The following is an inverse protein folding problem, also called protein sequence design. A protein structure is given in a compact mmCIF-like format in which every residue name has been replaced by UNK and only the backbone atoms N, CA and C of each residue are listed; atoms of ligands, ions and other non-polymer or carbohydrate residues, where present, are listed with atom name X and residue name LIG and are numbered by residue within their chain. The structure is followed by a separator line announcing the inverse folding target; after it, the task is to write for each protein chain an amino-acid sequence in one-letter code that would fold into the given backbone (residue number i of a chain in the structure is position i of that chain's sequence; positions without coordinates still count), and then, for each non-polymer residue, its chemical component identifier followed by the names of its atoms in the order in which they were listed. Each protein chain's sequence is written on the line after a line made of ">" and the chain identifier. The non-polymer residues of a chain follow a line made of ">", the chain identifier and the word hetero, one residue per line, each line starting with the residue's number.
data_IF_103153976944
#
_entry.id   IF_103153976944
#
_cell.length_a   1.000
_cell.length_b   1.000
_cell.length_c   1.000
_cell.angle_alpha   90.00
_cell.angle_beta   90.00
_cell.angle_gamma   90.00
#
_symmetry.space_group_name_H-M   'P 1'
#
loop_
_entity.id
_entity.type
_entity.pdbx_description
1 polymer ?
#
# COMPACT_ATOMS: atom_id res chain seq x y z
N UNK A 1 0.16 5.60 26.31
CA UNK A 1 -0.43 4.85 25.60
C UNK A 1 -0.58 5.57 24.14
N UNK A 2 0.45 5.14 22.99
CA UNK A 2 -0.42 5.60 21.67
C UNK A 2 -1.38 4.64 21.22
N UNK A 3 -2.38 5.83 20.80
CA UNK A 3 -3.96 5.24 20.64
C UNK A 3 -3.74 4.14 19.40
N UNK A 4 -4.58 3.28 19.21
CA UNK A 4 -4.92 2.87 18.05
C UNK A 4 -5.58 3.60 16.86
N UNK A 5 -4.88 5.04 16.89
CA UNK A 5 -5.09 5.80 15.58
C UNK A 5 -4.93 4.75 14.59
N UNK A 6 -5.88 3.66 14.25
CA UNK A 6 -5.42 2.84 12.80
C UNK A 6 -5.64 3.97 12.26
N UNK A 7 -4.94 4.80 11.57
CA UNK A 7 -4.69 6.05 10.24
C UNK A 7 -3.78 5.80 9.80
N UNK A 8 -3.78 5.20 8.62
CA UNK A 8 -3.76 5.75 7.58
C UNK A 8 -2.00 5.57 6.89
N UNK A 9 -1.07 4.89 7.35
CA UNK A 9 -0.01 4.67 6.72
C UNK A 9 0.20 3.42 6.45
N UNK A 10 -0.19 2.19 6.60
CA UNK A 10 -0.32 0.53 6.70
C UNK A 10 -0.42 0.19 5.19
N UNK A 11 -0.56 -0.83 5.51
CA UNK A 11 -0.36 -1.63 3.87
C UNK A 11 0.28 -1.32 3.04
N UNK A 12 1.33 -1.75 2.21
CA UNK A 12 1.99 -0.95 1.32
C UNK A 12 2.24 -1.85 -0.30
N UNK A 13 2.62 -3.42 0.36
CA UNK A 13 1.32 -4.18 -0.47
C UNK A 13 0.40 -4.20 -0.25
N UNK A 14 -0.71 -3.57 -1.59
CA UNK A 14 -0.55 -3.96 -2.42
C UNK A 14 -0.80 -1.93 -3.45
N UNK A 15 0.00 -2.42 -4.97
CA UNK A 15 -0.71 -1.35 -5.91
C UNK A 15 -1.25 -2.42 -7.08
N UNK A 16 -2.04 -3.09 -6.71
CA UNK A 16 -2.36 -4.39 -7.35
C UNK A 16 -3.93 -5.24 -7.46
N UNK A 17 -5.17 -4.88 -7.37
CA UNK A 17 -6.52 -5.46 -7.42
C UNK A 17 -7.79 -5.35 -7.64
N UNK A 18 -8.09 -4.47 -8.19
CA UNK A 18 -9.53 -4.04 -9.30
C UNK A 18 -10.52 -3.01 -8.57
N UNK A 19 -10.69 -2.76 -7.79
CA UNK A 19 -11.97 -1.61 -7.62
C UNK A 19 -13.22 -1.76 -8.61
N UNK A 20 -13.51 -0.52 -9.34
CA UNK A 20 -14.75 -1.49 -9.96
C UNK A 20 -14.80 0.09 -11.42
N UNK A 21 -15.68 -0.33 -12.44
CA UNK A 21 -16.02 0.42 -13.65
C UNK A 21 -17.16 0.17 -14.44
N UNK A 22 -17.85 1.28 -15.26
CA UNK A 22 -18.96 0.90 -16.48
C UNK A 22 -18.39 0.50 -17.53
N UNK A 23 -19.73 0.32 -18.37
CA UNK A 23 -19.82 -0.41 -19.95
C UNK A 23 -20.64 0.68 -20.43
N UNK A 24 -20.39 0.29 -21.83
CA UNK A 24 -20.85 0.70 -23.15
C UNK A 24 -21.20 -0.68 -24.01
N UNK A 25 -22.48 -0.84 -24.69
CA UNK A 25 -22.61 -1.90 -25.56
C UNK A 25 -21.86 -2.10 -27.10
N UNK A 26 -21.03 -3.27 -27.04
CA UNK A 26 -19.69 -3.46 -27.81
C UNK A 26 -20.43 -5.06 -28.85
N UNK A 27 -21.49 -4.86 -30.56
CA UNK A 27 -21.62 -6.12 -31.10
C UNK A 27 -20.77 -6.92 -31.00
N UNK A 28 -20.55 -8.04 -30.65
CA UNK A 28 -19.98 -9.34 -31.08
C UNK A 28 -19.23 -9.71 -32.81
N UNK A 29 -18.32 -9.13 -32.97
CA UNK A 29 -17.47 -9.21 -34.24
C UNK A 29 -16.91 -10.51 -33.96
N UNK A 30 -16.90 -11.85 -34.83
CA UNK A 30 -15.65 -13.01 -34.80
C UNK A 30 -14.61 -12.10 -35.01
N UNK A 31 -13.89 -12.73 -34.33
CA UNK A 31 -12.06 -12.23 -34.19
C UNK A 31 -11.48 -13.06 -35.15
N UNK A 32 -10.62 -12.78 -36.23
CA UNK A 32 -9.93 -13.81 -36.43
C UNK A 32 -9.37 -14.35 -35.48
N UNK A 33 -8.49 -15.74 -36.29
CA UNK A 33 -7.08 -16.62 -35.46
C UNK A 33 -6.16 -15.48 -34.68
N UNK A 34 -5.73 -16.13 -33.68
CA UNK A 34 -4.64 -15.87 -32.68
C UNK A 34 -3.87 -15.60 -33.58
N UNK A 35 -3.36 -14.33 -34.43
CA UNK A 35 -1.77 -13.95 -35.39
C UNK A 35 -0.82 -13.84 -34.13
N UNK A 36 0.00 -14.86 -33.72
CA UNK A 36 1.01 -15.17 -33.26
C UNK A 36 2.14 -14.04 -33.70
N UNK A 37 2.53 -12.56 -33.21
CA UNK A 37 2.94 -11.50 -33.44
C UNK A 37 4.38 -12.21 -33.17
N UNK A 38 5.55 -11.33 -33.19
CA UNK A 38 6.93 -11.68 -33.24
C UNK A 38 6.52 -11.91 -31.70
N UNK A 39 7.81 -12.59 -31.13
CA UNK A 39 7.99 -12.66 -29.75
C UNK A 39 8.43 -11.36 -28.95
N UNK A 40 7.94 -11.20 -27.79
CA UNK A 40 8.23 -9.68 -27.62
C UNK A 40 9.54 -9.29 -27.08
N UNK A 41 10.26 -8.46 -27.71
CA UNK A 41 11.60 -8.07 -27.56
C UNK A 41 11.65 -7.64 -25.91
N UNK A 42 12.89 -8.83 -25.39
CA UNK A 42 13.52 -8.35 -24.44
C UNK A 42 13.63 -6.83 -23.78
N UNK A 43 12.68 -6.16 -22.88
CA UNK A 43 12.96 -5.25 -22.70
C UNK A 43 13.54 -5.17 -20.67
N UNK A 44 14.65 -4.33 -21.03
CA UNK A 44 15.70 -4.67 -19.45
C UNK A 44 14.76 -4.19 -18.77
N UNK A 45 15.10 -4.61 -17.65
CA UNK A 45 14.00 -4.42 -15.83
C UNK A 45 15.05 -2.93 -15.66
N UNK A 46 14.33 -1.72 -15.26
CA UNK A 46 14.96 -0.56 -14.90
C UNK A 46 13.83 0.18 -13.94
N UNK A 47 14.38 1.12 -13.39
CA UNK A 47 13.68 1.41 -12.56
C UNK A 47 12.05 2.70 -12.94
N UNK A 48 12.21 3.07 -14.04
CA UNK A 48 11.38 3.69 -14.42
C UNK A 48 10.00 2.84 -15.44
N UNK A 49 10.80 1.92 -15.67
CA UNK A 49 9.54 0.99 -16.07
C UNK A 49 8.79 0.19 -15.17
N UNK A 50 9.20 -0.01 -13.74
CA UNK A 50 8.82 -0.92 -12.47
C UNK A 50 7.65 0.84 -12.20
N UNK A 51 8.26 2.32 -12.05
CA UNK A 51 7.73 2.84 -11.54
C UNK A 51 6.25 3.01 -12.17
N UNK A 52 6.43 3.03 -14.02
CA UNK A 52 5.53 3.36 -14.37
C UNK A 52 4.10 1.87 -14.47
N UNK A 53 4.34 1.01 -14.96
CA UNK A 53 4.29 -0.62 -14.50
C UNK A 53 3.41 -0.38 -12.86
N UNK A 54 3.59 0.15 -12.03
CA UNK A 54 3.39 0.12 -10.98
C UNK A 54 2.42 1.28 -10.16
N UNK A 55 1.87 2.61 -11.09
CA UNK A 55 1.55 3.61 -11.09
C UNK A 55 1.86 4.54 -9.69
N UNK A 56 3.51 4.42 -9.69
CA UNK A 56 3.93 5.13 -8.58
C UNK A 56 3.40 6.38 -8.41
N UNK A 57 3.69 6.97 -9.34
CA UNK A 57 2.92 8.39 -9.19
C UNK A 57 1.66 8.83 -8.87
N UNK A 58 0.90 7.93 -8.95
CA UNK A 58 -0.85 8.06 -8.72
C UNK A 58 -0.92 7.44 -7.79
N UNK A 59 -0.03 6.29 -6.89
CA UNK A 59 -0.16 5.78 -5.62
C UNK A 59 0.67 6.83 -4.13
N UNK A 60 1.70 7.59 -5.01
CA UNK A 60 2.08 8.75 -4.00
C UNK A 60 1.38 9.75 -3.72
N UNK A 61 0.44 9.92 -4.82
CA UNK A 61 -0.56 11.32 -4.66
C UNK A 61 -1.72 10.88 -3.93
N UNK A 62 -2.14 9.74 -4.13
CA UNK A 62 -3.20 8.44 -2.96
C UNK A 62 -2.68 8.52 -1.41
N UNK A 63 -0.89 8.12 -1.33
CA UNK A 63 -0.26 8.21 -0.19
C UNK A 63 -0.74 9.50 0.48
N UNK A 64 -0.21 10.32 -0.12
CA UNK A 64 0.21 12.11 0.84
C UNK A 64 -1.43 12.15 0.91
N UNK A 65 -3.03 11.94 0.25
CA UNK A 65 -3.85 12.65 0.80
C UNK A 65 -3.96 11.47 1.82
N UNK A 66 -3.72 10.19 1.98
CA UNK A 66 -3.72 9.28 3.23
C UNK A 66 -3.43 10.53 4.17
N UNK A 67 -1.76 10.43 4.25
CA UNK A 67 -0.93 10.81 5.39
C UNK A 67 -1.53 12.33 5.91
N UNK A 68 -2.12 13.40 4.81
CA UNK A 68 -2.82 14.38 4.79
C UNK A 68 -4.56 14.29 5.76
N UNK A 69 -4.94 13.87 5.71
CA UNK A 69 -5.79 12.87 6.34
C UNK A 69 -5.96 12.44 8.04
N UNK A 70 -4.68 12.06 7.76
CA UNK A 70 -4.52 11.59 9.49
C UNK A 70 -3.97 12.57 10.04
N UNK A 71 -4.60 12.07 11.52
CA UNK A 71 -4.64 12.97 12.92
C UNK A 71 -2.85 13.39 12.96
N UNK A 72 -3.00 14.51 14.10
CA UNK A 72 -1.35 14.47 14.72
C UNK A 72 -1.34 13.08 15.83
N UNK A 73 -0.14 12.41 15.61
CA UNK A 73 -0.13 11.21 16.42
C UNK A 73 -0.14 10.89 17.74
N UNK A 74 0.06 12.33 18.31
CA UNK A 74 0.42 11.91 19.54
C UNK A 74 -1.08 13.17 20.47
N UNK A 75 -1.83 13.72 19.22
CA UNK A 75 -3.20 14.39 19.52
C UNK A 75 -4.14 13.71 20.20
N UNK A 76 -5.36 13.67 21.22
CA UNK A 76 -6.54 12.56 21.27
C UNK A 76 -7.19 12.98 19.71
N UNK A 77 -8.15 11.69 19.07
CA UNK A 77 -8.95 12.56 18.07
C UNK A 77 -10.23 13.55 18.53
N UNK A 78 -10.12 14.24 17.79
CA UNK A 78 -10.70 15.64 18.22
C UNK A 78 -12.15 15.31 18.07
N UNK A 79 -13.24 15.58 19.09
CA UNK A 79 -14.34 14.51 19.15
C UNK A 79 -15.46 14.85 17.85
N UNK A 80 -16.66 14.32 17.64
CA UNK A 80 -17.23 14.63 16.37
C UNK A 80 -17.98 15.70 16.43
N UNK A 81 -17.46 16.64 15.27
CA UNK A 81 -17.76 18.13 15.07
C UNK A 81 -16.75 18.79 15.39
N UNK A 82 -15.44 18.43 15.75
CA UNK A 82 -13.97 19.49 15.56
C UNK A 82 -13.65 19.54 13.98
N UNK A 83 -13.81 20.68 13.20
CA UNK A 83 -13.04 20.52 12.02
C UNK A 83 -11.97 20.05 11.92
N UNK A 84 -10.87 19.89 10.73
CA UNK A 84 -9.58 19.45 10.63
C UNK A 84 -8.74 20.70 11.21
N UNK A 85 -7.69 20.06 12.03
CA UNK A 85 -6.39 20.69 12.82
C UNK A 85 -5.78 21.79 11.53
N UNK A 86 -6.09 23.12 10.97
CA UNK A 86 -5.09 23.53 9.87
C UNK A 86 -3.57 23.85 10.12
N UNK A 87 -3.31 23.68 11.47
CA UNK A 87 -2.24 23.62 11.42
C UNK A 87 -1.36 22.26 11.48
N UNK A 88 -1.74 21.09 11.85
CA UNK A 88 -1.45 20.19 11.62
C UNK A 88 -1.69 20.19 9.85
N UNK A 89 -2.53 20.07 9.42
CA UNK A 89 -2.70 19.91 8.20
C UNK A 89 -1.50 20.75 7.06
N UNK A 90 -1.12 22.38 7.56
CA UNK A 90 -0.11 22.62 7.14
C UNK A 90 1.07 22.07 7.78
N UNK A 91 1.64 21.42 8.78
CA UNK A 91 2.72 20.24 8.31
C UNK A 91 3.03 19.45 7.69
N UNK A 92 1.75 18.28 8.10
CA UNK A 92 1.61 16.76 7.02
C UNK A 92 2.23 17.82 5.69
N UNK A 93 1.46 18.32 5.09
CA UNK A 93 1.61 19.37 3.72
C UNK A 93 3.07 19.90 3.80
N UNK A 94 3.88 19.94 4.43
CA UNK A 94 5.53 20.18 4.16
C UNK A 94 6.01 19.25 4.48
N UNK A 95 6.07 18.12 5.22
CA UNK A 95 6.58 16.57 5.41
C UNK A 95 6.29 15.77 4.55
N UNK A 96 5.22 15.44 4.33
CA UNK A 96 4.69 14.30 3.15
C UNK A 96 4.28 14.73 1.83
N UNK A 97 5.05 16.07 1.11
CA UNK A 97 3.91 16.48 0.11
C UNK A 97 4.50 15.29 -0.90
N UNK A 98 2.98 15.46 -1.84
CA UNK A 98 3.35 13.60 -3.34
C UNK A 98 4.46 14.14 -3.55
N UNK A 99 4.90 14.88 -4.05
CA UNK A 99 6.43 14.87 -4.96
C UNK A 99 7.90 14.12 -3.79
N UNK A 100 7.25 14.50 -2.82
CA UNK A 100 8.55 13.58 -1.25
C UNK A 100 8.48 12.47 -1.61
N UNK A 101 6.98 11.63 -1.63
CA UNK A 101 6.82 10.22 -1.63
C UNK A 101 7.38 9.37 -2.65
N UNK A 102 6.89 10.39 -4.08
CA UNK A 102 7.15 9.86 -5.36
C UNK A 102 8.72 9.83 -5.78
N UNK A 103 9.34 10.83 -5.43
CA UNK A 103 10.80 10.97 -5.53
C UNK A 103 11.56 9.51 -4.61
N UNK A 104 11.27 8.92 -3.66
CA UNK A 104 11.92 8.55 -2.59
C UNK A 104 11.59 7.17 -2.89
N UNK A 105 10.03 6.65 -3.29
CA UNK A 105 10.08 5.59 -3.96
C UNK A 105 10.57 5.61 -5.17
N UNK A 106 11.00 6.19 -5.84
CA UNK A 106 11.49 5.91 -7.42
C UNK A 106 12.81 5.94 -6.98
N UNK A 107 13.66 6.34 -6.02
CA UNK A 107 15.01 6.05 -5.70
C UNK A 107 15.70 4.66 -4.76
N UNK A 108 14.46 4.50 -4.26
CA UNK A 108 14.33 3.19 -3.25
C UNK A 108 14.10 2.10 -4.11
N UNK A 109 13.42 1.88 -5.75
CA UNK A 109 13.19 1.20 -6.71
C UNK A 109 14.28 1.25 -7.38
N UNK A 110 15.18 2.08 -7.55
CA UNK A 110 16.49 2.66 -8.14
C UNK A 110 17.64 1.39 -7.73
N UNK A 111 17.57 1.53 -6.36
CA UNK A 111 18.63 0.93 -5.25
C UNK A 111 17.96 -0.56 -5.44
N UNK A 112 16.84 -0.88 -5.32
CA UNK A 112 16.44 -2.61 -5.69
C UNK A 112 16.89 -3.00 -6.77
N UNK A 113 16.86 -1.99 -7.67
CA UNK A 113 17.05 -2.53 -9.17
C UNK A 113 18.43 -2.63 -9.49
N UNK A 114 19.27 -1.91 -8.84
CA UNK A 114 20.76 -1.98 -9.12
C UNK A 114 21.48 -3.58 -8.12
N UNK A 115 20.57 -4.10 -7.14
CA UNK A 115 20.82 -5.24 -6.12
C UNK A 115 20.35 -6.23 -6.88
N UNK A 116 19.44 -6.26 -8.34
CA UNK A 116 18.91 -7.36 -9.32
C UNK A 116 20.35 -7.82 -9.55
N UNK A 117 21.14 -8.46 -9.02
CA UNK A 117 22.56 -8.88 -9.97
C UNK A 117 22.34 -10.57 -10.67
N UNK A 118 21.26 -11.14 -10.21
CA UNK A 118 21.65 -12.38 -11.37
C UNK A 118 20.46 -12.07 -12.24
N UNK A 119 21.29 -12.85 -13.21
CA UNK A 119 20.40 -12.94 -14.96
C UNK A 119 18.91 -13.16 -14.37
N UNK A 120 18.72 -14.78 -13.75
CA UNK A 120 17.83 -15.45 -13.53
C UNK A 120 16.55 -14.57 -13.05
N UNK A 121 16.99 -13.90 -11.69
CA UNK A 121 16.04 -12.73 -10.94
C UNK A 121 15.19 -11.94 -12.07
N UNK A 122 16.20 -11.12 -12.88
CA UNK A 122 16.23 -10.50 -13.55
C UNK A 122 15.50 -10.54 -14.94
N UNK A 123 15.13 -12.07 -15.28
CA UNK A 123 14.71 -12.19 -16.28
C UNK A 123 12.81 -12.56 -15.63
N UNK A 124 12.84 -13.03 -14.23
CA UNK A 124 11.66 -13.29 -13.93
C UNK A 124 10.86 -11.91 -13.21
N UNK A 125 11.63 -11.12 -13.17
CA UNK A 125 10.86 -9.78 -12.85
C UNK A 125 10.46 -8.76 -14.31
N UNK A 126 11.79 -9.20 -15.48
CA UNK A 126 10.85 -8.61 -16.83
C UNK A 126 10.01 -9.65 -17.11
N UNK A 127 9.74 -10.64 -16.89
CA UNK A 127 8.02 -11.59 -17.15
C UNK A 127 6.88 -10.77 -16.29
N UNK A 128 7.26 -10.62 -15.37
CA UNK A 128 6.10 -10.67 -14.24
C UNK A 128 5.88 -8.39 -14.43
N UNK A 129 6.45 -7.63 -14.93
CA UNK A 129 6.38 -6.75 -15.55
C UNK A 129 6.18 -6.81 -16.66
N UNK A 130 6.04 -7.66 -17.56
CA UNK A 130 5.09 -7.96 -19.15
C UNK A 130 3.70 -8.42 -18.40
N UNK A 131 3.22 -8.59 -17.57
CA UNK A 131 2.33 -9.20 -16.57
C UNK A 131 1.23 -7.98 -16.42
N UNK A 132 1.98 -6.66 -15.93
CA UNK A 132 2.02 -5.74 -15.20
C UNK A 132 1.57 -4.61 -16.24
N UNK A 133 2.17 -4.94 -17.43
CA UNK A 133 2.19 -3.90 -18.55
C UNK A 133 1.40 -4.36 -19.50
N UNK A 134 0.29 -5.47 -19.48
CA UNK A 134 -1.16 -6.02 -20.15
C UNK A 134 -2.15 -4.99 -20.05
N UNK A 135 -2.84 -5.73 -20.80
CA UNK A 135 -4.06 -4.78 -20.26
C UNK A 135 -4.94 -5.27 -19.24
N UNK A 136 -4.69 -6.28 -18.68
CA UNK A 136 -5.38 -6.98 -17.44
C UNK A 136 -4.26 -6.27 -16.24
N UNK A 137 -3.29 -6.78 -16.59
CA UNK A 137 -2.18 -5.95 -15.08
C UNK A 137 -2.41 -4.82 -14.56
N UNK A 138 -2.79 -3.90 -15.57
CA UNK A 138 -2.79 -2.48 -15.80
C UNK A 138 -4.32 -2.22 -15.25
N UNK A 139 -5.10 -2.84 -15.57
CA UNK A 139 -6.95 -2.89 -14.64
C UNK A 139 -6.96 -3.33 -13.46
N UNK A 140 -5.58 -4.35 -12.88
CA UNK A 140 -5.62 -4.71 -11.64
C UNK A 140 -5.32 -3.92 -11.01
N UNK A 141 -3.89 -2.89 -11.47
CA UNK A 141 -3.37 -1.83 -10.25
C UNK A 141 -4.22 -0.81 -9.93
N UNK A 142 -4.60 -0.10 -11.28
CA UNK A 142 -5.52 1.55 -11.70
C UNK A 142 -6.62 1.21 -10.63
N UNK A 143 -7.27 0.37 -10.74
CA UNK A 143 -8.83 0.55 -10.22
C UNK A 143 -8.50 -0.03 -8.37
N UNK A 144 -7.63 -0.71 -7.85
CA UNK A 144 -7.05 -1.18 -6.33
C UNK A 144 -6.67 0.12 -5.98
N UNK A 145 -5.69 1.41 -6.74
CA UNK A 145 -5.65 2.64 -6.19
C UNK A 145 -6.88 3.56 -5.81
N UNK A 146 -8.04 3.29 -6.85
CA UNK A 146 -9.35 3.47 -6.56
C UNK A 146 -9.75 2.87 -5.04
N UNK A 147 -9.80 1.46 -5.16
CA UNK A 147 -10.61 1.10 -3.99
C UNK A 147 -9.48 1.47 -2.63
N UNK A 148 -8.27 1.79 -2.51
CA UNK A 148 -7.56 1.97 -1.35
C UNK A 148 -7.74 3.55 -1.13
N UNK A 149 -7.80 4.59 -2.54
CA UNK A 149 -8.27 6.11 -1.57
C UNK A 149 -10.08 6.11 -1.53
N UNK A 150 -10.67 5.08 -1.93
CA UNK A 150 -12.18 4.76 -1.06
C UNK A 150 -12.15 4.66 0.37
N UNK A 151 -11.61 3.55 0.62
CA UNK A 151 -11.08 2.91 2.14
C UNK A 151 -10.75 3.76 2.93
N UNK A 152 -9.63 4.77 2.11
CA UNK A 152 -9.48 6.25 3.22
C UNK A 152 -10.99 6.95 3.86
N UNK A 153 -11.58 6.75 3.60
CA UNK A 153 -12.75 7.05 4.14
C UNK A 153 -13.53 6.42 5.15
N UNK A 154 -13.68 6.17 6.65
CA UNK A 154 -13.92 5.72 7.66
C UNK A 154 -15.42 4.97 7.12
N UNK A 155 -16.26 5.50 6.87
CA UNK A 155 -17.71 4.85 6.64
C UNK A 155 -17.76 3.76 5.46
N UNK A 156 -16.71 4.09 4.63
CA UNK A 156 -16.46 2.75 3.61
C UNK A 156 -15.59 1.92 3.89
N UNK A 157 -14.77 2.34 4.92
CA UNK A 157 -13.39 1.03 5.53
C UNK A 157 -14.44 0.07 6.17
N UNK A 158 -15.64 0.40 7.43
CA UNK A 158 -16.39 0.00 8.01
C UNK A 158 -17.56 -0.95 7.60
N UNK A 159 -18.12 -0.33 6.28
CA UNK A 159 -18.17 -0.93 5.02
C UNK A 159 -17.40 -2.36 4.20
N UNK A 160 -16.30 -2.17 3.75
CA UNK A 160 -15.81 -2.86 3.27
C UNK A 160 -15.68 -3.97 4.03
N UNK A 161 -15.23 -4.04 5.73
CA UNK A 161 -14.64 -4.95 6.32
C UNK A 161 -16.00 -5.89 6.66
N UNK A 162 -17.32 -5.00 6.64
CA UNK A 162 -18.46 -5.90 7.36
C UNK A 162 -18.90 -6.27 6.01
N UNK A 163 -18.30 -6.56 5.04
CA UNK A 163 -19.12 -7.05 3.47
C UNK A 163 -17.82 -8.15 3.51
N UNK A 164 -16.55 -7.92 3.76
CA UNK A 164 -16.05 -9.33 3.62
C UNK A 164 -16.02 -10.20 4.52
N UNK A 165 -16.38 -9.71 6.03
CA UNK A 165 -17.00 -11.03 7.40
C UNK A 165 -18.28 -11.32 7.06
N UNK A 166 -19.19 -10.47 6.34
CA UNK A 166 -20.93 -11.23 6.21
C UNK A 166 -20.63 -11.98 4.87
N UNK A 167 -19.71 -12.09 3.81
CA UNK A 167 -19.32 -12.77 2.81
C UNK A 167 -18.64 -14.11 3.67
N UNK A 168 -17.54 -14.08 4.00
CA UNK A 168 -17.06 -14.81 4.87
C UNK A 168 -17.70 -16.17 6.12
N UNK A 169 -18.82 -15.30 6.45
CA UNK A 169 -19.93 -15.99 7.64
C UNK A 169 -20.31 -16.70 6.73
N UNK A 170 -20.89 -16.71 5.29
CA UNK A 170 -21.58 -17.01 4.06
C UNK A 170 -21.43 -17.70 3.56
N UNK A 171 -19.25 -18.03 3.70
CA UNK A 171 -18.46 -19.13 2.92
C UNK A 171 -18.97 -18.70 1.60
N UNK A 172 -19.08 -17.82 1.21
CA UNK A 172 -19.21 -17.22 -0.23
C UNK A 172 -18.26 -17.33 -0.85
N UNK A 173 -17.72 -17.81 -2.06
CA UNK A 173 -16.53 -18.50 -3.02
C UNK A 173 -15.31 -17.66 -2.56
N UNK A 174 -15.69 -16.09 -3.04
CA UNK A 174 -14.56 -15.24 -3.48
C UNK A 174 -13.92 -15.31 -2.28
N UNK A 175 -14.13 -15.21 -0.94
CA UNK A 175 -13.52 -15.16 -0.07
C UNK A 175 -12.01 -16.06 0.37
N UNK A 176 -12.44 -17.53 -0.50
CA UNK A 176 -11.26 -18.48 -0.66
C UNK A 176 -10.38 -17.69 -1.38
N UNK A 177 -10.98 -17.22 -2.92
CA UNK A 177 -10.08 -16.47 -3.68
C UNK A 177 -8.96 -15.22 -2.90
N UNK A 178 -9.77 -14.15 -2.31
CA UNK A 178 -9.15 -13.30 -1.39
C UNK A 178 -8.29 -14.06 -0.34
N UNK A 179 -8.29 -14.92 -0.08
CA UNK A 179 -7.62 -15.50 1.04
C UNK A 179 -6.21 -15.95 0.62
N UNK A 180 -6.28 -16.95 -0.81
CA UNK A 180 -5.48 -17.16 -1.72
C UNK A 180 -4.48 -16.41 -2.07
N UNK A 181 -5.74 -14.85 -2.79
CA UNK A 181 -4.29 -14.33 -3.49
C UNK A 181 -3.04 -13.52 -2.04
N UNK A 182 -4.06 -13.31 -0.79
CA UNK A 182 -3.64 -13.01 -0.24
C UNK A 182 -1.52 -13.38 -0.01
N UNK A 183 -2.12 -14.99 0.29
CA UNK A 183 -1.32 -15.78 0.12
C UNK A 183 -0.30 -15.69 -0.57
N UNK A 184 -0.95 -16.31 -2.18
CA UNK A 184 -0.01 -15.67 -3.05
C UNK A 184 0.95 -14.44 -2.67
N UNK A 185 0.57 -13.50 -2.71
CA UNK A 185 1.73 -12.36 -3.00
C UNK A 185 2.06 -11.86 -1.56
N UNK A 186 2.05 -12.33 -0.42
CA UNK A 186 2.45 -12.39 0.90
C UNK A 186 2.50 -10.61 1.41
N UNK A 187 1.08 -10.36 1.58
CA UNK A 187 0.81 -9.12 2.16
C UNK A 187 0.35 -9.09 3.36
N UNK A 188 0.24 -9.68 4.38
CA UNK A 188 0.20 -9.64 6.07
C UNK A 188 1.58 -9.32 6.53
N UNK A 189 2.46 -10.31 6.75
CA UNK A 189 3.97 -10.15 7.31
C UNK A 189 4.11 -8.54 6.99
N UNK A 190 4.65 -8.42 5.35
CA UNK A 190 4.84 -6.33 5.25
C UNK A 190 4.34 -5.78 5.81
N UNK A 191 3.23 -5.84 5.41
CA UNK A 191 2.36 -4.91 6.23
C UNK A 191 2.42 -4.67 7.45
N UNK A 192 2.47 -5.98 8.26
CA UNK A 192 3.11 -5.41 10.09
C UNK A 192 4.07 -5.50 10.31
N UNK A 193 5.14 -5.52 9.37
CA UNK A 193 6.61 -5.45 9.64
C UNK A 193 6.76 -3.51 9.44
N UNK A 194 6.15 -3.16 8.70
CA UNK A 194 5.90 -1.73 8.11
C UNK A 194 5.11 -0.86 9.14
N UNK A 195 3.86 -1.05 9.51
CA UNK A 195 3.25 -0.59 10.47
C UNK A 195 4.33 -0.57 11.72
N UNK A 196 4.97 -1.72 12.09
CA UNK A 196 5.59 -1.17 13.50
C UNK A 196 6.94 -0.59 13.26
N UNK A 197 7.54 -0.43 11.95
CA UNK A 197 8.78 0.50 11.84
C UNK A 197 8.16 1.81 11.75
N UNK A 198 6.99 1.96 11.34
CA UNK A 198 6.47 3.33 11.07
C UNK A 198 5.77 3.82 12.28
N UNK A 199 5.53 2.99 13.44
CA UNK A 199 5.19 3.17 14.95
C UNK A 199 6.81 3.95 15.56
N UNK A 200 7.56 2.83 15.86
CA UNK A 200 9.08 2.86 16.10
C UNK A 200 9.62 4.54 15.89
N UNK A 201 9.36 4.66 14.18
CA UNK A 201 9.79 5.68 13.78
C UNK A 201 9.45 7.22 14.29
N UNK A 202 8.08 7.27 14.33
CA UNK A 202 7.26 8.58 14.73
C UNK A 202 7.71 8.43 16.65
N UNK A 203 7.95 7.44 17.16
CA UNK A 203 8.05 7.94 18.43
C UNK A 203 9.76 8.14 18.75
N UNK A 204 10.76 7.60 18.09
CA UNK A 204 11.97 7.94 17.94
C UNK A 204 12.00 9.90 17.26
N UNK A 205 11.20 10.09 16.47
CA UNK A 205 10.64 11.22 15.76
C UNK A 205 10.65 12.26 17.02
N UNK A 206 9.57 12.07 17.81
CA UNK A 206 9.28 12.83 19.49
C UNK A 206 10.18 12.56 20.34
N UNK A 207 11.06 11.40 20.60
CA UNK A 207 12.20 11.24 21.47
C UNK A 207 13.43 12.29 21.15
N UNK A 208 13.81 12.62 19.81
CA UNK A 208 14.33 13.10 18.65
C UNK A 208 14.20 15.09 19.20
N UNK A 209 13.04 15.32 19.37
CA UNK A 209 11.97 16.48 19.85
C UNK A 209 12.49 16.79 21.15
N UNK A 210 12.32 15.85 21.99
CA UNK A 210 12.17 15.91 23.41
C UNK A 210 13.77 15.94 24.30
N UNK A 211 14.43 15.62 23.28
CA UNK A 211 16.09 15.54 23.90
C UNK A 211 15.69 14.48 25.14
N UNK A 212 14.96 13.57 24.48
CA UNK A 212 14.66 12.44 25.49
C UNK A 212 14.82 10.52 25.04
N UNK A 213 15.71 9.97 25.88
CA UNK A 213 15.55 8.69 24.81
C UNK A 213 15.09 7.26 26.11
N UNK A 214 13.71 6.76 25.43
CA UNK A 214 13.31 5.76 26.36
C UNK A 214 13.74 4.71 25.38
N UNK A 215 14.35 3.46 26.12
CA UNK A 215 14.77 2.60 25.73
C UNK A 215 13.27 1.73 25.57
N UNK A 216 12.56 1.68 26.65
CA UNK A 216 10.89 0.93 26.45
C UNK A 216 10.06 1.19 25.17
N UNK A 217 10.54 2.00 24.58
CA UNK A 217 9.50 2.26 23.37
C UNK A 217 9.56 1.27 22.12
N UNK A 218 10.56 0.22 22.04
CA UNK A 218 10.58 -0.69 21.88
C UNK A 218 9.92 -1.91 21.83
N UNK A 219 9.77 -1.93 23.48
CA UNK A 219 8.97 -3.49 24.31
C UNK A 219 7.44 -2.66 24.09
N UNK A 220 7.03 -1.40 24.28
CA UNK A 220 5.86 -1.10 24.08
C UNK A 220 5.42 -0.85 22.71
N UNK A 221 6.17 -0.87 21.65
CA UNK A 221 5.49 -0.84 20.09
C UNK A 221 5.67 -2.97 20.12
N UNK A 222 6.19 -3.75 20.08
CA UNK A 222 6.27 -4.98 20.54
C UNK A 222 5.27 -5.84 20.93
N UNK A 223 4.09 -5.07 22.23
CA UNK A 223 3.34 -5.43 22.59
C UNK A 223 2.21 -5.27 22.84
N UNK A 224 2.25 -4.29 20.87
CA UNK A 224 0.63 -4.02 20.45
C UNK A 224 1.32 -4.89 18.82
N UNK A 225 2.19 -5.96 18.80
CA UNK A 225 2.22 -6.37 17.64
C UNK A 225 1.12 -7.21 16.75
N UNK A 226 0.30 -7.84 18.22
CA UNK A 226 -1.04 -9.26 17.87
C UNK A 226 -2.28 -8.17 17.35
N UNK A 227 -2.21 -7.03 17.89
CA UNK A 227 -3.19 -5.92 17.93
C UNK A 227 -3.23 -5.25 16.06
N UNK A 228 -2.24 -4.89 15.96
CA UNK A 228 -1.27 -4.34 15.03
C UNK A 228 -2.14 -5.69 13.54
N UNK A 229 -1.63 -6.75 14.18
CA UNK A 229 -2.04 -7.88 12.64
C UNK A 229 -3.01 -8.34 12.75
N UNK A 230 -4.26 -7.96 13.70
CA UNK A 230 -5.79 -8.67 13.44
C UNK A 230 -5.97 -7.29 12.97
N UNK A 231 -5.71 -6.05 12.98
CA UNK A 231 -6.34 -4.77 12.19
C UNK A 231 -5.54 -5.02 10.62
N UNK A 232 -4.71 -5.15 10.31
CA UNK A 232 -4.04 -5.00 9.06
C UNK A 232 -4.65 -6.21 8.13
N UNK A 233 -4.47 -7.53 9.31
CA UNK A 233 -5.36 -8.66 8.48
C UNK A 233 -6.79 -8.26 7.72
N UNK A 234 -7.38 -7.68 8.69
CA UNK A 234 -9.17 -7.81 8.38
C UNK A 234 -9.16 -6.53 7.46
N UNK A 235 -8.30 -5.08 7.39
CA UNK A 235 -7.92 -4.23 6.52
C UNK A 235 -7.50 -4.74 4.87
N UNK A 236 -6.80 -5.36 5.04
CA UNK A 236 -6.30 -5.66 4.21
C UNK A 236 -7.16 -7.12 2.98
N UNK A 237 -8.02 -8.02 4.29
CA UNK A 237 -8.94 -8.70 3.44
C UNK A 237 -10.40 -8.02 3.30
N UNK A 238 -10.22 -6.68 3.80
CA UNK A 238 -11.80 -5.93 3.36
C UNK A 238 -11.22 -4.97 1.79
N UNK A 239 -10.29 -4.29 2.18
CA UNK A 239 -9.18 -3.90 0.54
C UNK A 239 -9.05 -4.81 -0.49
N UNK A 240 -8.77 -6.27 -0.26
CA UNK A 240 -8.51 -7.15 -1.52
C UNK A 240 -10.15 -7.61 -1.64
N UNK A 241 -11.10 -7.53 -0.94
CA UNK A 241 -12.06 -8.11 -1.25
C UNK A 241 -13.33 -7.03 -2.24
N UNK A 242 -13.02 -5.65 -1.82
CA UNK A 242 -13.62 -4.76 -2.68
C UNK A 242 -13.14 -4.47 -3.96
N UNK A 243 -11.92 -4.62 -4.07
CA UNK A 243 -10.64 -4.43 -5.19
C UNK A 243 -11.45 -5.59 -5.72
N UNK A 244 -11.16 -6.65 -5.77
CA UNK A 244 -11.45 -7.61 -6.42
C UNK A 244 -12.74 -7.93 -6.92
N UNK A 245 -14.02 -7.29 -6.77
CA UNK A 245 -15.02 -6.96 -6.67
C UNK A 245 -15.70 -7.56 -8.60
N UNK A 246 -14.85 -6.84 -8.99
CA UNK A 246 -15.42 -6.77 -10.48
C UNK A 246 -14.29 -7.81 -11.37
N UNK A 247 -13.89 -8.48 -10.86
CA UNK A 247 -13.40 -9.63 -11.57
C UNK A 247 -14.01 -11.10 -11.53
N UNK A 248 -13.50 -11.35 -12.37
CA UNK A 248 -14.42 -13.08 -12.55
C UNK A 248 -13.64 -13.90 -12.49
N UNK A 249 -14.11 -15.22 -11.28
CA UNK A 249 -13.44 -16.24 -10.95
C UNK A 249 -12.05 -16.53 -11.91
N UNK A 250 -12.14 -16.49 -13.18
CA UNK A 250 -11.25 -16.92 -14.13
C UNK A 250 -9.57 -15.79 -14.14
N UNK A 251 -9.82 -14.62 -14.10
CA UNK A 251 -9.44 -13.54 -13.60
C UNK A 251 -8.37 -13.64 -12.42
N UNK A 252 -9.58 -13.76 -11.14
CA UNK A 252 -8.62 -14.25 -9.66
C UNK A 252 -8.28 -15.25 -9.67
N UNK A 253 -8.12 -16.40 -10.42
CA UNK A 253 -6.85 -17.54 -10.78
C UNK A 253 -5.84 -17.06 -11.33
N UNK A 254 -6.07 -16.22 -12.29
CA UNK A 254 -4.78 -15.49 -13.36
C UNK A 254 -4.26 -14.84 -12.03
N UNK A 255 -4.58 -14.01 -11.63
CA UNK A 255 -4.16 -13.01 -10.44
C UNK A 255 -3.50 -13.67 -9.54
N UNK A 256 -4.24 -14.63 -8.87
CA UNK A 256 -3.40 -15.87 -8.10
C UNK A 256 -1.99 -15.84 -8.19
N UNK A 257 -1.95 -16.73 -9.44
CA UNK A 257 -0.80 -17.27 -10.20
C UNK A 257 0.04 -16.72 -10.23
N UNK A 258 0.00 -15.06 -11.03
CA UNK A 258 1.04 -14.29 -11.34
C UNK A 258 1.19 -13.54 -9.79
N UNK A 259 0.60 -13.57 -8.93
CA UNK A 259 1.32 -12.41 -7.38
C UNK A 259 2.12 -13.92 -7.05
N UNK A 260 2.07 -15.00 -7.42
CA UNK A 260 2.79 -16.15 -6.42
C UNK A 260 3.74 -16.63 -7.68
N UNK A 261 4.15 -15.65 -8.83
CA UNK A 261 5.48 -15.82 -9.13
C UNK A 261 7.10 -15.30 -8.99
N UNK A 262 7.86 -16.00 -8.95
CA UNK A 262 8.78 -15.69 -8.65
C UNK A 262 9.54 -14.38 -8.85
N UNK A 263 8.75 -13.60 -10.10
CA UNK A 263 9.18 -12.29 -10.58
C UNK A 263 8.35 -11.96 -9.76
N UNK A 264 6.96 -11.69 -9.49
CA UNK A 264 5.91 -11.01 -8.27
C UNK A 264 7.19 -10.83 -7.38
N UNK A 265 7.16 -11.73 -6.76
CA UNK A 265 7.95 -11.76 -5.49
C UNK A 265 8.71 -11.13 -5.25
N UNK A 266 9.76 -10.98 -6.26
CA UNK A 266 10.96 -10.21 -6.07
C UNK A 266 10.90 -8.58 -6.51
N UNK A 267 9.68 -8.60 -7.08
CA UNK A 267 9.20 -7.11 -7.61
C UNK A 267 8.36 -6.34 -6.49
N UNK A 268 7.78 -7.43 -5.50
CA UNK A 268 7.44 -7.12 -4.68
C UNK A 268 8.24 -5.94 -3.54
N UNK A 269 9.14 -7.08 -2.97
CA UNK A 269 10.28 -7.08 -2.09
C UNK A 269 10.72 -5.80 -2.45
N UNK A 270 11.40 -5.16 -3.82
CA UNK A 270 11.85 -4.21 -4.37
C UNK A 270 10.81 -2.90 -3.76
N UNK A 271 9.39 -3.27 -4.24
CA UNK A 271 8.54 -2.11 -3.94
C UNK A 271 8.23 -2.18 -2.28
N UNK A 272 8.38 -3.03 -1.20
CA UNK A 272 8.29 -2.86 0.28
C UNK A 272 9.76 -2.11 0.33
N UNK A 273 10.73 -2.44 -0.02
CA UNK A 273 11.91 -1.64 0.65
C UNK A 273 12.02 -0.42 0.01
N UNK A 274 11.74 0.15 -0.89
CA UNK A 274 11.65 1.37 -1.43
C UNK A 274 10.75 2.22 -0.11
N UNK A 275 9.23 1.58 0.01
CA UNK A 275 8.45 2.31 0.60
C UNK A 275 8.48 2.16 2.23
N UNK A 276 9.11 0.85 2.83
CA UNK A 276 9.74 0.91 4.00
C UNK A 276 10.97 2.09 4.22
N UNK A 277 11.71 2.44 3.72
CA UNK A 277 12.72 3.22 3.79
C UNK A 277 11.61 4.70 3.34
N UNK A 278 11.19 5.04 2.83
CA UNK A 278 10.72 6.25 2.54
C UNK A 278 9.22 6.79 3.64
N UNK A 279 8.78 5.85 3.92
CA UNK A 279 7.75 5.81 5.57
C UNK A 279 7.88 6.19 6.59
N UNK A 280 9.25 4.95 6.88
CA UNK A 280 9.96 5.62 8.33
C UNK A 280 10.96 6.94 8.25
N UNK A 281 11.37 7.06 7.17
CA UNK A 281 11.71 8.77 7.20
C UNK A 281 10.26 9.81 7.51
N UNK A 282 9.19 9.70 6.71
CA UNK A 282 8.17 10.35 7.01
C UNK A 282 7.56 10.09 8.46
N UNK A 283 7.52 9.32 8.76
CA UNK A 283 7.20 8.88 10.33
C UNK A 283 7.54 9.51 11.48
N UNK A 284 9.24 9.68 11.16
CA UNK A 284 10.18 10.09 12.17
C UNK A 284 9.96 11.65 11.95
N UNK A 285 9.90 12.71 10.57
CA UNK A 285 9.69 13.28 10.54
C UNK A 285 8.60 14.16 11.20
N UNK A 286 7.29 13.56 11.49
CA UNK A 286 5.83 13.76 11.59
C UNK A 286 6.25 13.75 13.61
N UNK A 287 6.64 12.14 13.91
CA UNK A 287 6.64 12.48 15.22
C UNK A 287 7.37 13.68 15.59
N UNK A 288 8.56 13.60 15.21
CA UNK A 288 9.14 14.98 15.50
C UNK A 288 8.28 16.30 15.60
N UNK A 289 7.75 16.58 14.46
CA UNK A 289 6.64 18.03 14.27
C UNK A 289 5.79 17.86 15.53
N UNK A 290 4.95 16.60 16.01
CA UNK A 290 4.35 16.28 17.05
C UNK A 290 5.06 16.74 18.46
N UNK A 291 6.08 16.12 18.46
CA UNK A 291 7.15 16.46 19.67
C UNK A 291 6.81 17.62 20.09
N UNK A 292 8.05 18.87 18.86
CA UNK A 292 8.21 19.89 19.14
C UNK A 292 6.60 21.00 19.08
N UNK A 293 5.38 20.33 18.62
CA UNK A 293 4.49 21.18 18.79
C UNK A 293 3.97 21.11 20.31
N UNK A 294 3.68 19.61 20.53
CA UNK A 294 3.46 19.24 22.21
C UNK A 294 4.30 20.60 23.69
N UNK A 295 5.58 20.31 23.30
CA UNK A 295 6.50 21.90 23.41
C UNK A 295 6.20 23.31 23.57
N UNK A 296 5.23 23.58 22.82
CA UNK A 296 4.84 25.22 22.39
C UNK A 296 5.93 25.26 21.17
N UNK A 297 6.79 25.10 20.59
CA UNK A 297 7.28 25.49 19.72
C UNK A 297 6.50 25.96 18.26
N UNK A 298 7.34 26.98 17.58
CA UNK A 298 6.70 27.19 16.36
C UNK A 298 7.06 26.13 15.17
N UNK A 299 6.60 25.91 14.48
CA UNK A 299 6.69 24.63 13.38
C UNK A 299 6.94 25.94 11.96
#
# INVERSE_FOLDING_TARGET
>A
MIRSASFVLTGLVLAACLGIAAPLPVLAQPRPGVELGPPPAFQPVNAARISAAMQVDLLADVLAAEIAGAGDPFQPDAGPGSGLDEGWAAIVNRIAPPSRIRNRMREGIASGVAELRDPAERAAVAEALGFWESGFGRRVILLEIGARRAISAPDIEATARDAFAGAAARNHPRTAQVRALIEAADLVEPAVAASLNIALSTLRGAQEAADNVDPSIIEDAWAQEAEIRADQTGWIEALVFMASAPLSDAEMAVLIRAAGSPGNRRLSIILNEAASATFAEIARDLGRASGLRQMGERL
#
